data_IF_010763387315
#
_entry.id   IF_010763387315
#
_cell.length_a   1.000
_cell.length_b   1.000
_cell.length_c   1.000
_cell.angle_alpha   90.00
_cell.angle_beta   90.00
_cell.angle_gamma   90.00
#
_symmetry.space_group_name_H-M   'P 1'
#
loop_
_entity.id
_entity.type
_entity.pdbx_description
1 polymer ?
#
# COMPACT_ATOMS: atom_id res chain seq x y z
N UNK A 1 2.18 32.71 -51.78
CA UNK A 1 1.87 31.40 -51.94
C UNK A 1 1.68 30.90 -51.05
N UNK A 2 0.24 30.67 -50.44
CA UNK A 2 0.38 30.08 -48.90
C UNK A 2 0.29 28.77 -48.87
N UNK A 3 1.41 28.11 -47.97
CA UNK A 3 1.44 26.80 -47.98
C UNK A 3 0.31 25.92 -47.24
N UNK A 4 -0.55 24.93 -47.81
CA UNK A 4 -1.75 24.60 -47.51
C UNK A 4 -0.96 23.06 -46.70
N UNK A 5 -1.01 22.90 -45.64
CA UNK A 5 -0.49 21.73 -44.73
C UNK A 5 -1.39 20.39 -45.60
N UNK A 6 -0.55 19.47 -45.79
CA UNK A 6 -1.38 18.16 -46.25
C UNK A 6 -1.76 17.38 -45.05
N UNK A 7 -3.26 17.14 -45.05
CA UNK A 7 -3.45 16.94 -43.85
C UNK A 7 -3.59 15.24 -44.05
N UNK A 8 -3.12 14.19 -43.44
CA UNK A 8 -3.58 12.59 -43.72
C UNK A 8 -4.73 12.36 -44.31
N UNK A 9 -5.23 11.69 -44.81
CA UNK A 9 -6.50 11.23 -45.37
C UNK A 9 -6.84 10.14 -44.50
N UNK A 10 -8.37 10.18 -44.43
CA UNK A 10 -8.94 9.44 -43.22
C UNK A 10 -8.85 7.99 -42.94
N UNK A 11 -8.59 7.15 -45.01
CA UNK A 11 -8.13 6.43 -45.29
C UNK A 11 -6.62 6.31 -44.99
N UNK A 12 -5.38 7.00 -44.82
CA UNK A 12 -4.35 6.75 -44.59
C UNK A 12 -4.48 6.10 -42.96
N UNK A 13 -5.12 7.02 -41.96
CA UNK A 13 -4.79 6.22 -40.75
C UNK A 13 -5.43 4.91 -40.59
N UNK A 14 -6.74 5.04 -41.06
CA UNK A 14 -7.43 3.27 -41.39
C UNK A 14 -6.23 2.58 -41.24
N UNK A 15 -5.71 2.40 -42.66
CA UNK A 15 -4.31 1.66 -43.07
C UNK A 15 -3.40 1.22 -42.27
N UNK A 16 -2.54 2.56 -41.40
CA UNK A 16 -2.10 2.29 -40.50
C UNK A 16 -2.46 1.85 -38.82
N UNK A 17 -3.51 1.94 -38.70
CA UNK A 17 -4.53 1.25 -37.75
C UNK A 17 -4.43 -0.28 -37.60
N UNK A 18 -4.74 -0.80 -39.40
CA UNK A 18 -4.49 -2.34 -39.40
C UNK A 18 -3.46 -2.71 -39.83
N UNK A 19 -1.83 -1.82 -40.01
CA UNK A 19 -0.89 -2.46 -39.65
C UNK A 19 -0.19 -2.79 -38.08
N UNK A 20 -0.92 -1.67 -37.82
CA UNK A 20 -0.38 -1.50 -35.95
C UNK A 20 -1.18 -3.00 -35.11
N UNK A 21 -2.04 -3.16 -36.11
CA UNK A 21 -3.18 -4.46 -35.19
C UNK A 21 -2.32 -5.76 -35.72
N UNK A 22 -1.98 -5.98 -37.19
CA UNK A 22 -1.18 -6.95 -37.62
C UNK A 22 -0.17 -7.45 -36.58
N UNK A 23 0.90 -6.18 -36.10
CA UNK A 23 2.22 -6.05 -36.06
C UNK A 23 2.05 -6.57 -34.56
N UNK A 24 1.34 -6.46 -33.59
CA UNK A 24 0.67 -6.67 -32.28
C UNK A 24 0.48 -8.31 -32.46
N UNK A 25 -0.49 -8.84 -33.11
CA UNK A 25 -1.26 -9.87 -33.58
C UNK A 25 -0.19 -10.77 -33.40
N UNK A 26 1.00 -10.71 -34.49
CA UNK A 26 2.46 -11.30 -34.58
C UNK A 26 3.35 -11.49 -33.37
N UNK A 27 3.35 -10.50 -32.80
CA UNK A 27 4.11 -10.45 -31.03
C UNK A 27 3.36 -11.29 -30.55
N UNK A 28 2.27 -11.06 -30.35
CA UNK A 28 1.15 -11.92 -29.32
C UNK A 28 1.71 -13.87 -29.75
N UNK A 29 1.50 -13.87 -30.97
CA UNK A 29 1.43 -15.39 -31.49
C UNK A 29 3.23 -15.64 -30.88
N UNK A 30 3.91 -14.88 -30.34
CA UNK A 30 5.09 -15.37 -30.40
C UNK A 30 5.39 -15.06 -29.10
N UNK A 31 4.71 -14.49 -28.23
CA UNK A 31 5.10 -14.20 -26.66
C UNK A 31 5.55 -13.27 -26.22
N UNK A 32 5.72 -12.82 -27.56
CA UNK A 32 7.02 -11.08 -27.17
C UNK A 32 6.14 -10.41 -26.60
N UNK A 33 6.28 -9.81 -25.61
CA UNK A 33 6.66 -8.39 -24.85
C UNK A 33 6.30 -7.21 -26.17
N UNK A 34 5.48 -6.57 -26.91
CA UNK A 34 5.76 -4.94 -27.63
C UNK A 34 6.88 -4.32 -26.97
N UNK A 35 6.86 -3.98 -26.07
CA UNK A 35 8.12 -2.65 -25.21
C UNK A 35 9.40 -3.47 -25.41
N UNK A 36 9.45 -5.30 -25.47
CA UNK A 36 10.60 -5.75 -25.21
C UNK A 36 11.13 -5.74 -26.97
N UNK A 37 10.01 -5.61 -27.56
CA UNK A 37 10.36 -5.65 -29.50
C UNK A 37 10.58 -4.22 -29.62
N UNK A 38 11.29 -2.74 -28.77
CA UNK A 38 10.93 -1.82 -28.69
C UNK A 38 10.07 -0.71 -29.56
N UNK A 39 8.91 -1.11 -29.50
CA UNK A 39 7.87 -0.60 -29.71
C UNK A 39 6.73 0.27 -28.86
N UNK A 40 7.71 1.44 -29.28
CA UNK A 40 6.67 2.37 -28.14
C UNK A 40 5.47 3.43 -28.54
N UNK A 41 4.10 2.85 -28.86
CA UNK A 41 3.21 3.58 -29.23
C UNK A 41 2.81 4.90 -28.47
N UNK A 42 2.89 4.50 -27.43
CA UNK A 42 2.85 6.03 -26.53
C UNK A 42 3.49 6.42 -26.14
N UNK A 43 4.14 7.84 -26.10
CA UNK A 43 4.91 8.51 -25.02
C UNK A 43 5.12 8.53 -23.76
N UNK A 44 4.63 7.38 -23.09
CA UNK A 44 4.69 6.85 -21.74
C UNK A 44 5.77 6.56 -21.47
N UNK A 45 6.75 7.59 -20.61
CA UNK A 45 7.80 7.24 -19.97
C UNK A 45 7.43 5.95 -19.49
N UNK A 46 8.09 4.69 -20.02
CA UNK A 46 8.69 3.29 -18.99
C UNK A 46 9.32 3.65 -18.41
N UNK A 47 9.00 3.45 -16.91
CA UNK A 47 10.22 2.83 -15.93
C UNK A 47 11.18 1.51 -15.87
N UNK A 48 12.21 1.72 -15.60
CA UNK A 48 12.88 0.60 -15.54
C UNK A 48 12.21 -0.67 -15.02
N UNK A 49 11.37 -0.52 -13.88
CA UNK A 49 10.83 -1.78 -12.91
C UNK A 49 9.51 -2.72 -13.85
N UNK A 50 8.87 -1.78 -14.72
CA UNK A 50 8.12 -2.35 -15.66
C UNK A 50 8.33 -3.48 -17.25
N UNK A 51 9.79 -2.80 -17.43
CA UNK A 51 10.54 -3.38 -18.78
C UNK A 51 11.32 -4.80 -17.71
N UNK A 52 11.47 -4.16 -16.41
CA UNK A 52 11.94 -6.04 -15.64
C UNK A 52 10.96 -6.72 -15.61
N UNK A 53 10.14 -6.53 -15.22
CA UNK A 53 8.55 -7.63 -14.78
C UNK A 53 7.88 -7.63 -16.13
N UNK A 54 8.14 -7.20 -17.35
CA UNK A 54 7.78 -7.69 -18.72
C UNK A 54 9.01 -8.54 -18.81
N UNK A 55 9.97 -8.42 -18.94
CA UNK A 55 11.38 -9.14 -19.05
C UNK A 55 10.94 -10.89 -18.25
N UNK A 56 10.88 -10.51 -16.83
CA UNK A 56 10.44 -11.86 -16.15
C UNK A 56 9.38 -12.78 -16.87
N UNK A 57 8.28 -11.52 -17.17
CA UNK A 57 6.86 -12.34 -17.65
C UNK A 57 7.53 -13.41 -18.94
N UNK A 58 8.20 -12.42 -19.97
CA UNK A 58 8.85 -13.34 -20.87
C UNK A 58 9.54 -14.54 -20.74
N UNK A 59 10.58 -14.36 -19.69
CA UNK A 59 11.49 -15.54 -19.37
C UNK A 59 10.43 -16.56 -19.20
N UNK A 60 9.24 -16.11 -17.87
CA UNK A 60 8.61 -17.27 -17.09
C UNK A 60 7.43 -18.20 -18.17
N UNK A 61 6.83 -17.36 -19.24
CA UNK A 61 5.85 -17.66 -20.03
C UNK A 61 6.00 -18.10 -21.41
N UNK A 62 7.53 -17.88 -21.41
CA UNK A 62 8.01 -17.75 -23.26
C UNK A 62 9.02 -18.91 -23.37
N UNK A 63 10.25 -18.12 -22.88
CA UNK A 63 11.26 -18.82 -23.09
C UNK A 63 11.57 -20.20 -21.83
N UNK A 64 11.42 -19.99 -21.11
CA UNK A 64 11.42 -21.21 -19.84
C UNK A 64 10.71 -22.67 -20.34
N UNK A 65 9.68 -22.46 -20.77
CA UNK A 65 8.40 -23.73 -21.70
C UNK A 65 9.15 -24.10 -22.98
N UNK A 66 9.90 -23.20 -23.54
CA UNK A 66 10.78 -23.35 -24.53
C UNK A 66 12.33 -24.07 -24.84
N UNK A 67 12.83 -23.95 -23.72
CA UNK A 67 14.25 -24.24 -23.28
C UNK A 67 13.75 -25.94 -22.32
N UNK A 68 12.39 -26.15 -21.58
CA UNK A 68 12.29 -26.91 -20.79
C UNK A 68 11.58 -28.00 -22.42
N UNK A 69 11.37 -27.60 -23.57
CA UNK A 69 10.80 -28.60 -24.23
C UNK A 69 11.96 -29.12 -25.13
N UNK A 70 12.59 -28.20 -25.16
CA UNK A 70 14.25 -28.63 -26.04
C UNK A 70 15.22 -29.36 -24.54
N UNK A 71 15.14 -29.34 -23.40
CA UNK A 71 15.29 -30.21 -22.46
C UNK A 71 14.73 -32.05 -22.54
N UNK A 72 13.85 -32.02 -22.70
CA UNK A 72 12.50 -32.83 -22.88
C UNK A 72 13.13 -33.72 -24.15
N UNK A 73 13.84 -33.03 -25.08
CA UNK A 73 13.79 -33.54 -26.37
C UNK A 73 15.24 -34.10 -26.55
N UNK A 74 16.48 -33.28 -25.41
CA UNK A 74 17.72 -34.01 -25.33
C UNK A 74 17.52 -35.12 -24.54
N UNK A 75 16.63 -34.91 -23.87
CA UNK A 75 16.39 -36.11 -22.79
C UNK A 75 16.22 -37.53 -23.49
N UNK A 76 14.95 -37.45 -24.17
CA UNK A 76 14.54 -38.05 -25.37
C UNK A 76 15.09 -39.21 -26.27
N UNK A 77 16.11 -37.90 -27.64
CA UNK A 77 16.30 -38.24 -28.24
C UNK A 77 17.63 -38.44 -28.49
N UNK A 78 18.57 -37.84 -26.92
CA UNK A 78 19.97 -38.32 -26.89
C UNK A 78 20.28 -39.17 -25.69
N UNK A 79 20.12 -38.52 -24.02
CA UNK A 79 19.93 -39.42 -23.35
C UNK A 79 19.65 -40.70 -23.08
N UNK A 80 18.63 -41.18 -23.22
CA UNK A 80 17.69 -42.07 -23.30
C UNK A 80 17.88 -43.36 -24.57
N UNK A 81 18.31 -42.45 -25.68
CA UNK A 81 18.57 -43.28 -26.59
C UNK A 81 20.16 -43.85 -26.37
N UNK A 82 21.02 -43.18 -25.86
CA UNK A 82 22.89 -43.73 -25.67
C UNK A 82 22.85 -44.40 -24.64
N UNK A 83 21.44 -44.84 -23.47
CA UNK A 83 21.47 -45.45 -21.98
C UNK A 83 22.47 -44.58 -21.02
N UNK A 84 22.92 -43.14 -21.43
CA UNK A 84 23.52 -42.42 -20.60
C UNK A 84 22.44 -41.75 -19.09
N UNK A 85 23.16 -42.43 -18.02
CA UNK A 85 22.26 -41.93 -16.57
C UNK A 85 23.04 -40.31 -16.26
N UNK A 86 22.47 -39.09 -17.21
CA UNK A 86 22.65 -38.29 -16.73
C UNK A 86 21.64 -37.12 -18.02
N UNK A 87 21.03 -36.39 -17.08
CA UNK A 87 20.39 -34.99 -18.00
C UNK A 87 21.20 -34.15 -18.34
N UNK A 88 20.48 -33.70 -19.17
CA UNK A 88 20.71 -32.26 -19.32
C UNK A 88 19.90 -30.62 -18.83
N UNK A 89 20.36 -30.13 -18.28
CA UNK A 89 19.54 -28.71 -18.23
C UNK A 89 20.25 -27.62 -18.25
N UNK A 90 19.06 -26.67 -18.75
CA UNK A 90 20.19 -25.48 -19.18
C UNK A 90 20.11 -24.82 -17.68
N UNK A 91 21.14 -24.07 -18.02
CA UNK A 91 21.66 -23.21 -16.48
C UNK A 91 21.32 -21.72 -16.09
N UNK A 92 20.35 -21.63 -15.47
CA UNK A 92 19.42 -19.88 -15.71
C UNK A 92 19.64 -19.83 -13.96
N UNK A 93 20.94 -19.68 -13.60
CA UNK A 93 21.23 -19.16 -12.25
C UNK A 93 21.96 -18.13 -12.52
N UNK A 94 22.36 -17.30 -13.83
CA UNK A 94 22.98 -16.65 -13.59
C UNK A 94 21.70 -15.56 -13.97
N UNK A 95 20.80 -15.48 -14.43
CA UNK A 95 20.29 -14.54 -15.00
C UNK A 95 19.29 -13.57 -13.80
N UNK A 96 19.61 -12.44 -13.94
CA UNK A 96 19.92 -11.25 -13.29
C UNK A 96 18.47 -11.36 -13.08
N UNK A 97 17.23 -11.31 -14.19
CA UNK A 97 16.08 -11.46 -14.22
C UNK A 97 15.22 -12.63 -13.44
N UNK A 98 15.71 -14.00 -13.30
CA UNK A 98 15.04 -14.92 -12.26
C UNK A 98 15.63 -15.04 -11.20
N UNK A 99 16.68 -14.59 -10.76
CA UNK A 99 17.37 -14.49 -9.56
C UNK A 99 16.00 -14.07 -8.56
N UNK A 100 15.58 -15.25 -7.89
CA UNK A 100 14.78 -14.31 -6.38
C UNK A 100 15.81 -13.38 -5.17
N UNK A 101 14.95 -12.16 -5.31
CA UNK A 101 15.80 -11.38 -4.69
C UNK A 101 16.01 -11.58 -3.14
N UNK A 102 17.08 -12.12 -2.70
CA UNK A 102 17.51 -12.91 -1.32
C UNK A 102 17.07 -11.95 -0.28
N UNK A 103 16.31 -11.01 -0.43
CA UNK A 103 15.58 -10.30 0.59
C UNK A 103 14.00 -10.69 0.83
N UNK A 104 14.06 -11.37 -0.03
CA UNK A 104 12.77 -12.25 0.24
C UNK A 104 12.95 -13.71 0.59
N UNK A 105 14.20 -14.46 0.57
CA UNK A 105 14.10 -15.28 1.16
C UNK A 105 14.88 -15.07 2.84
N UNK A 106 15.41 -13.76 2.96
CA UNK A 106 15.92 -13.38 4.27
C UNK A 106 14.95 -13.16 5.01
N UNK A 107 14.00 -12.87 4.20
CA UNK A 107 12.40 -12.69 4.90
C UNK A 107 11.58 -13.60 5.49
N UNK A 108 11.62 -14.76 4.54
CA UNK A 108 10.77 -16.22 4.89
C UNK A 108 11.40 -16.77 6.08
N UNK A 109 12.87 -17.06 6.22
CA UNK A 109 13.82 -17.07 6.96
C UNK A 109 13.33 -16.34 8.38
N UNK A 110 13.69 -15.25 8.66
CA UNK A 110 12.97 -14.00 9.60
C UNK A 110 11.42 -14.18 9.88
N UNK A 111 10.89 -14.86 8.67
CA UNK A 111 9.04 -15.24 9.11
C UNK A 111 9.08 -16.63 10.05
N UNK A 112 9.89 -17.42 9.66
CA UNK A 112 10.10 -19.01 10.03
C UNK A 112 10.51 -18.64 11.30
N UNK A 113 11.87 -17.99 11.91
CA UNK A 113 11.81 -18.07 13.06
C UNK A 113 10.93 -17.03 13.96
N UNK A 114 10.15 -16.13 13.66
CA UNK A 114 9.38 -15.60 14.55
C UNK A 114 8.06 -16.31 14.51
N UNK A 115 7.70 -17.49 14.04
CA UNK A 115 6.88 -18.43 14.11
C UNK A 115 6.87 -19.41 14.70
N UNK A 116 7.73 -19.52 14.88
CA UNK A 116 8.90 -20.80 16.16
C UNK A 116 8.96 -21.96 15.40
N UNK A 117 8.64 -22.33 14.10
CA UNK A 117 8.55 -23.27 13.11
C UNK A 117 10.37 -23.72 13.04
N UNK A 118 11.15 -22.70 12.46
CA UNK A 118 12.53 -22.78 12.64
C UNK A 118 13.27 -22.50 14.37
N UNK A 119 14.38 -23.59 14.33
CA UNK A 119 15.45 -22.85 15.46
C UNK A 119 16.57 -21.96 14.70
N UNK A 120 17.40 -21.07 15.52
CA UNK A 120 18.67 -20.79 14.75
C UNK A 120 19.70 -21.25 13.70
N UNK A 121 19.94 -22.24 14.58
CA UNK A 121 20.67 -23.94 13.87
C UNK A 121 20.48 -24.30 12.48
N UNK A 122 18.74 -24.18 12.91
CA UNK A 122 18.57 -24.64 11.43
C UNK A 122 18.28 -23.99 10.73
N UNK A 123 18.47 -22.13 10.63
CA UNK A 123 18.99 -21.40 9.19
C UNK A 123 20.52 -21.33 8.97
N UNK A 124 21.21 -21.92 10.30
CA UNK A 124 22.60 -21.95 10.21
C UNK A 124 22.94 -22.91 8.88
N UNK A 125 22.60 -24.09 9.36
CA UNK A 125 22.37 -24.94 8.92
C UNK A 125 22.34 -25.24 7.75
N UNK A 126 21.05 -24.33 7.10
CA UNK A 126 20.48 -24.32 5.65
C UNK A 126 21.33 -23.21 5.08
N UNK A 127 22.06 -22.44 5.52
CA UNK A 127 23.51 -20.95 4.88
C UNK A 127 24.39 -22.25 4.95
N UNK A 128 24.34 -23.57 5.58
CA UNK A 128 25.91 -23.76 5.35
C UNK A 128 26.98 -23.15 6.89
N UNK A 129 26.39 -22.34 7.71
CA UNK A 129 27.20 -22.65 8.91
C UNK A 129 26.79 -22.95 9.93
N UNK A 130 28.65 -22.53 11.15
CA UNK A 130 28.56 -23.29 11.90
C UNK A 130 27.40 -23.65 12.86
N UNK A 131 26.62 -24.07 13.88
CA UNK A 131 25.95 -24.00 14.96
C UNK A 131 26.08 -23.65 15.86
N UNK A 132 25.50 -22.66 16.63
CA UNK A 132 25.89 -22.08 17.81
C UNK A 132 25.44 -22.54 19.17
N UNK A 133 25.80 -22.48 19.98
CA UNK A 133 25.58 -23.23 21.04
C UNK A 133 24.20 -23.45 21.84
N UNK A 134 23.68 -22.08 21.77
CA UNK A 134 22.12 -21.76 22.05
C UNK A 134 21.42 -21.37 21.10
N UNK A 135 21.32 -21.89 20.33
CA UNK A 135 20.76 -21.80 18.63
C UNK A 135 19.58 -22.88 18.05
N UNK A 136 19.42 -23.76 19.26
CA UNK A 136 18.59 -24.89 19.46
C UNK A 136 16.88 -24.65 20.56
N UNK A 137 17.45 -23.49 20.48
CA UNK A 137 16.26 -22.86 21.37
C UNK A 137 15.18 -22.11 20.37
N UNK A 138 13.79 -22.18 20.45
CA UNK A 138 13.29 -21.67 19.53
C UNK A 138 12.92 -20.17 19.94
N UNK A 139 13.15 -19.22 19.49
CA UNK A 139 12.91 -17.77 20.00
C UNK A 139 11.36 -17.26 19.34
N UNK A 140 10.55 -17.19 20.86
CA UNK A 140 9.38 -16.61 20.34
C UNK A 140 9.27 -15.17 20.64
N UNK A 141 8.20 -14.11 20.03
CA UNK A 141 8.53 -12.55 20.26
C UNK A 141 7.19 -12.52 21.59
N UNK A 142 7.39 -11.79 22.94
CA UNK A 142 7.60 -11.90 24.24
C UNK A 142 5.80 -11.36 24.52
N UNK A 143 4.79 -11.59 23.43
CA UNK A 143 3.72 -10.89 23.38
C UNK A 143 2.43 -11.87 23.08
N UNK A 144 2.71 -13.27 23.48
CA UNK A 144 1.71 -14.21 23.41
C UNK A 144 1.51 -14.36 24.73
N UNK A 145 -0.36 -13.90 25.10
CA UNK A 145 -0.56 -13.77 26.32
C UNK A 145 -1.28 -15.34 25.88
N UNK A 146 -0.60 -16.72 26.93
CA UNK A 146 -1.87 -17.85 26.69
C UNK A 146 -3.58 -17.78 27.56
N UNK A 147 -4.41 -18.29 26.57
CA UNK A 147 -5.53 -18.67 27.22
C UNK A 147 -5.46 -20.34 27.58
N UNK A 148 -6.16 -20.36 29.01
CA UNK A 148 -5.70 -21.58 29.65
C UNK A 148 -4.17 -22.02 29.79
N UNK A 149 -3.64 -21.89 31.53
CA UNK A 149 -2.71 -22.08 32.48
C UNK A 149 -1.10 -22.19 32.19
N UNK A 150 -0.79 -21.77 33.00
CA UNK A 150 0.90 -21.77 33.15
C UNK A 150 1.39 -22.60 33.13
N UNK A 151 2.95 -23.01 32.61
CA UNK A 151 3.61 -23.88 32.14
C UNK A 151 4.50 -24.19 33.15
N UNK A 152 4.50 -25.43 33.46
CA UNK A 152 5.67 -26.41 33.97
C UNK A 152 6.60 -26.09 35.41
N UNK A 153 6.98 -26.17 36.48
CA UNK A 153 6.87 -28.00 36.82
C UNK A 153 8.17 -28.06 38.17
N UNK A 154 8.05 -28.96 39.13
CA UNK A 154 7.57 -29.91 39.47
C UNK A 154 7.57 -30.05 40.92
N UNK A 155 6.74 -30.23 41.97
CA UNK A 155 7.09 -30.41 43.32
C UNK A 155 6.25 -32.01 43.41
N UNK A 156 6.96 -32.89 44.04
CA UNK A 156 7.00 -34.39 44.37
C UNK A 156 6.01 -34.18 45.62
N UNK A 157 4.77 -33.95 45.76
CA UNK A 157 4.15 -33.84 47.01
C UNK A 157 2.98 -34.96 47.23
N UNK A 158 2.56 -35.96 47.92
CA UNK A 158 1.73 -36.95 48.08
C UNK A 158 0.22 -36.59 47.70
N UNK A 159 -0.12 -37.71 46.88
CA UNK A 159 -1.78 -37.77 47.16
C UNK A 159 -2.56 -37.74 48.13
N UNK A 160 -3.57 -36.74 48.14
CA UNK A 160 -4.49 -36.44 49.19
C UNK A 160 -6.10 -36.52 48.80
N UNK A 161 -6.72 -38.13 48.01
CA UNK A 161 -8.36 -38.04 47.88
C UNK A 161 -8.93 -36.92 48.55
N UNK A 162 -9.17 -36.32 47.34
CA UNK A 162 -10.60 -35.20 47.97
C UNK A 162 -12.32 -35.87 47.83
N UNK A 163 -12.95 -36.05 48.64
CA UNK A 163 -14.23 -37.04 49.02
C UNK A 163 -15.16 -36.12 48.46
N UNK A 164 -16.14 -36.99 48.29
CA UNK A 164 -17.45 -37.68 47.08
C UNK A 164 -18.55 -35.87 47.57
N UNK A 165 -17.93 -34.74 48.17
CA UNK A 165 -18.87 -34.07 48.82
C UNK A 165 -19.45 -32.71 47.45
N UNK A 166 -18.58 -32.64 46.68
CA UNK A 166 -18.48 -30.85 45.87
C UNK A 166 -19.16 -31.59 44.31
N UNK A 167 -19.77 -32.83 44.22
CA UNK A 167 -20.63 -33.42 42.60
C UNK A 167 -22.15 -32.72 42.97
N UNK A 168 -23.07 -31.99 44.13
CA UNK A 168 -24.11 -31.97 44.10
C UNK A 168 -24.66 -30.85 42.90
N UNK A 169 -24.03 -30.03 42.43
CA UNK A 169 -24.51 -28.94 41.59
C UNK A 169 -24.30 -29.02 40.24
N UNK A 170 -23.96 -29.80 38.98
CA UNK A 170 -23.46 -29.81 37.60
C UNK A 170 -24.31 -31.09 37.32
N UNK A 171 -25.31 -31.49 37.54
CA UNK A 171 -26.58 -32.43 36.59
C UNK A 171 -27.76 -31.66 36.58
N UNK A 172 -28.16 -31.73 35.24
CA UNK A 172 -29.41 -31.29 34.60
C UNK A 172 -28.98 -29.86 33.78
N UNK A 173 -28.49 -30.11 32.10
CA UNK A 173 -29.08 -30.53 31.42
C UNK A 173 -28.06 -30.47 30.06
N UNK A 174 -27.96 -31.54 29.34
CA UNK A 174 -27.42 -31.71 28.18
C UNK A 174 -28.54 -31.77 27.35
N UNK A 175 -28.54 -30.37 26.17
CA UNK A 175 -29.28 -30.65 24.60
C UNK A 175 -28.19 -30.25 23.97
N UNK A 176 -28.84 -30.69 22.88
CA UNK A 176 -27.89 -31.41 21.59
C UNK A 176 -26.33 -30.31 20.91
N UNK A 177 -26.08 -30.89 20.60
CA UNK A 177 -24.89 -30.12 19.35
C UNK A 177 -24.95 -29.74 17.91
N UNK A 178 -26.36 -28.78 17.93
CA UNK A 178 -27.12 -28.43 16.66
C UNK A 178 -27.24 -26.82 16.75
N UNK A 179 -26.23 -25.90 17.73
CA UNK A 179 -26.69 -24.64 17.91
C UNK A 179 -25.32 -23.93 17.49
N UNK A 180 -24.26 -24.66 16.58
CA UNK A 180 -23.29 -23.89 16.49
C UNK A 180 -23.49 -23.38 14.60
N UNK A 181 -24.64 -23.50 14.09
CA UNK A 181 -24.61 -23.36 12.41
C UNK A 181 -25.67 -22.23 12.46
N UNK A 182 -26.07 -21.10 13.51
CA UNK A 182 -26.62 -19.36 13.34
C UNK A 182 -26.35 -18.75 14.27
N UNK A 183 -24.84 -18.54 14.31
CA UNK A 183 -24.58 -17.65 14.99
C UNK A 183 -24.27 -16.12 14.13
N UNK A 184 -24.99 -15.21 13.82
CA UNK A 184 -24.91 -14.77 13.02
C UNK A 184 -23.82 -13.65 13.35
N UNK A 185 -22.94 -13.33 12.52
CA UNK A 185 -21.41 -12.02 12.75
C UNK A 185 -22.28 -11.03 13.34
N UNK A 186 -22.62 -10.95 14.23
CA UNK A 186 -23.40 -9.46 14.81
C UNK A 186 -22.29 -8.38 15.18
N UNK A 187 -22.17 -7.47 14.73
CA UNK A 187 -21.03 -6.58 15.06
C UNK A 187 -22.37 -5.69 16.03
N UNK A 188 -21.82 -6.11 16.91
CA UNK A 188 -22.17 -5.53 18.24
C UNK A 188 -21.39 -3.51 18.23
N UNK A 189 -22.11 -3.19 19.08
CA UNK A 189 -21.37 -1.77 19.21
C UNK A 189 -20.41 -1.97 20.45
N UNK A 190 -19.73 -2.63 20.74
CA UNK A 190 -18.80 -2.56 21.72
C UNK A 190 -17.34 -3.16 20.42
N UNK A 191 -17.63 -4.19 19.69
CA UNK A 191 -16.52 -4.69 18.87
C UNK A 191 -16.43 -3.91 17.79
N UNK A 192 -17.06 -3.05 17.40
CA UNK A 192 -17.09 -1.67 16.55
C UNK A 192 -16.45 -0.52 17.56
N UNK A 193 -16.90 -0.24 18.51
CA UNK A 193 -15.76 0.23 19.28
C UNK A 193 -14.66 0.23 19.88
N UNK A 194 -14.10 -1.47 19.69
CA UNK A 194 -12.70 -1.80 19.63
C UNK A 194 -12.21 -1.61 18.97
N UNK A 195 -12.70 -2.00 17.77
CA UNK A 195 -12.33 -2.17 16.52
C UNK A 195 -11.56 -0.28 16.46
N UNK A 196 -12.67 0.11 16.08
CA UNK A 196 -12.38 1.74 15.96
C UNK A 196 -10.80 2.01 16.81
N UNK A 197 -10.33 2.17 18.24
CA UNK A 197 -10.00 2.34 18.95
C UNK A 197 -8.63 1.42 18.53
N UNK A 198 -8.73 0.24 18.30
CA UNK A 198 -7.30 -0.26 17.62
C UNK A 198 -6.87 0.35 15.87
N UNK A 199 -7.30 0.95 15.46
CA UNK A 199 -7.66 1.30 13.93
C UNK A 199 -7.05 2.50 14.37
N UNK A 200 -7.53 3.37 15.21
CA UNK A 200 -6.89 4.93 15.51
C UNK A 200 -6.18 5.09 16.45
N UNK A 201 -5.42 3.78 17.17
CA UNK A 201 -4.35 4.17 17.44
C UNK A 201 -2.87 4.06 16.96
N UNK A 202 -3.27 2.75 15.62
CA UNK A 202 -1.91 2.73 14.79
C UNK A 202 -2.22 3.72 13.64
N UNK A 203 -3.22 4.25 13.32
CA UNK A 203 -3.43 5.69 12.21
C UNK A 203 -2.43 6.71 13.20
N UNK A 204 -2.99 7.31 14.26
CA UNK A 204 -2.03 8.19 14.88
C UNK A 204 -0.48 8.00 14.86
N UNK A 205 0.13 6.82 14.98
CA UNK A 205 0.81 6.50 15.42
C UNK A 205 1.52 6.52 14.07
N UNK A 206 1.24 6.05 13.02
CA UNK A 206 1.45 6.57 11.27
C UNK A 206 1.64 7.86 11.20
N UNK A 207 0.69 8.90 11.13
CA UNK A 207 0.46 10.32 10.78
C UNK A 207 1.11 10.74 11.70
N UNK A 208 1.43 10.63 12.89
CA UNK A 208 2.84 11.51 13.65
C UNK A 208 3.90 10.92 13.22
N UNK A 209 4.08 10.27 12.47
CA UNK A 209 5.98 10.06 12.43
C UNK A 209 5.61 10.84 10.80
N UNK A 210 4.39 9.90 10.14
CA UNK A 210 4.80 10.24 8.37
C UNK A 210 4.71 12.50 8.42
N UNK A 211 4.17 12.76 9.26
CA UNK A 211 4.02 13.89 9.86
C UNK A 211 5.13 15.02 9.61
N UNK A 212 5.66 14.45 10.59
CA UNK A 212 7.63 14.70 10.94
C UNK A 212 8.35 14.20 9.65
N UNK A 213 8.62 13.84 8.74
CA UNK A 213 9.19 13.17 7.24
C UNK A 213 8.96 14.39 6.15
N UNK A 214 7.48 15.06 6.47
CA UNK A 214 7.18 15.87 5.17
C UNK A 214 7.55 16.89 6.03
N UNK A 215 7.70 17.19 7.36
CA UNK A 215 8.28 18.52 7.72
C UNK A 215 9.60 18.22 7.77
N UNK A 216 9.79 17.60 7.29
CA UNK A 216 11.66 17.82 7.45
C UNK A 216 11.89 17.89 5.75
N UNK A 217 11.14 17.09 5.02
CA UNK A 217 11.55 17.24 3.24
C UNK A 217 11.06 18.46 3.16
N UNK A 218 10.17 19.07 3.28
CA UNK A 218 9.44 20.70 3.37
C UNK A 218 10.68 22.13 3.41
N UNK A 219 11.19 21.62 5.25
CA UNK A 219 12.46 22.08 5.63
C UNK A 219 13.53 21.83 4.56
N UNK A 220 14.20 20.84 4.29
CA UNK A 220 15.32 20.85 3.42
C UNK A 220 14.78 21.61 2.17
N UNK A 221 13.78 21.47 1.31
CA UNK A 221 13.08 22.10 0.32
C UNK A 221 13.01 23.64 0.96
N UNK A 222 12.74 24.61 1.69
CA UNK A 222 12.85 25.60 1.87
C UNK A 222 14.40 26.15 2.45
N UNK A 223 15.45 25.19 2.90
CA UNK A 223 17.02 25.69 2.98
C UNK A 223 17.51 25.78 2.17
N UNK A 224 17.27 24.65 1.30
CA UNK A 224 17.77 24.70 -0.41
C UNK A 224 17.58 26.03 -1.20
N UNK A 225 16.31 26.10 -1.17
CA UNK A 225 15.96 27.86 -1.81
C UNK A 225 16.44 28.85 -0.88
N UNK A 226 16.09 28.86 -0.20
CA UNK A 226 16.86 30.11 1.01
C UNK A 226 18.36 30.65 0.36
N UNK A 227 18.85 29.28 0.26
CA UNK A 227 20.38 29.34 -0.20
C UNK A 227 20.53 29.71 -1.80
N UNK A 228 19.43 29.15 -2.91
CA UNK A 228 19.51 29.66 -3.56
C UNK A 228 19.66 31.43 -4.02
N UNK A 229 18.13 31.58 -2.83
CA UNK A 229 18.37 32.84 -3.15
C UNK A 229 19.48 33.93 -2.70
N UNK A 230 19.49 33.43 -1.34
CA UNK A 230 21.32 34.67 -0.69
C UNK A 230 22.05 34.54 -1.48
N UNK A 231 22.54 33.81 -2.80
CA UNK A 231 23.74 33.85 -3.66
C UNK A 231 23.89 35.43 -4.60
N UNK A 232 22.19 35.54 -4.54
CA UNK A 232 21.89 36.90 -5.08
C UNK A 232 22.03 38.10 -4.59
N UNK A 233 22.28 39.37 -5.42
CA UNK A 233 22.46 40.39 -4.64
C UNK A 233 20.93 41.55 -5.00
N UNK A 234 20.05 41.13 -6.44
CA UNK A 234 19.21 41.30 -6.87
C UNK A 234 18.16 40.03 -7.53
N UNK A 235 16.87 40.39 -7.30
CA UNK A 235 15.76 39.35 -7.86
C UNK A 235 15.83 39.27 -9.13
N UNK A 236 16.70 38.51 -9.89
CA UNK A 236 16.52 39.16 -11.35
C UNK A 236 15.73 37.72 -12.16
N UNK A 237 15.44 37.91 -13.27
CA UNK A 237 15.06 36.38 -14.06
C UNK A 237 15.37 34.99 -14.49
N UNK A 238 17.08 35.02 -14.04
CA UNK A 238 18.16 34.02 -13.96
C UNK A 238 17.21 33.16 -12.77
N UNK A 239 17.82 34.13 -11.45
CA UNK A 239 16.79 33.41 -10.33
C UNK A 239 15.84 32.80 -10.42
N UNK A 240 14.96 33.38 -10.96
CA UNK A 240 13.45 33.12 -10.97
C UNK A 240 13.30 31.83 -12.20
N UNK A 241 13.89 31.69 -13.29
CA UNK A 241 13.99 30.89 -13.75
C UNK A 241 14.66 29.56 -12.96
N UNK A 242 16.24 29.34 -12.23
CA UNK A 242 16.45 28.65 -11.34
C UNK A 242 15.61 27.86 -10.29
N UNK A 243 14.61 28.95 -9.73
CA UNK A 243 13.63 28.23 -8.15
C UNK A 243 12.63 27.49 -8.91
N UNK A 244 12.23 27.83 -10.31
CA UNK A 244 11.10 27.49 -10.83
C UNK A 244 11.47 26.05 -12.25
N UNK A 245 12.40 25.87 -11.79
CA UNK A 245 13.29 24.48 -12.73
C UNK A 245 11.94 23.64 -12.75
N UNK A 246 11.79 22.93 -13.82
CA UNK A 246 10.59 21.84 -13.79
C UNK A 246 11.60 20.04 -13.27
N UNK A 247 13.15 20.49 -13.64
CA UNK A 247 13.75 19.10 -13.27
C UNK A 247 13.75 19.00 -11.02
N UNK A 248 14.22 20.60 -11.12
CA UNK A 248 14.21 20.17 -9.12
C UNK A 248 12.97 19.86 -8.59
N UNK A 249 11.81 20.37 -9.62
CA UNK A 249 10.59 20.06 -9.03
C UNK A 249 9.80 18.92 -9.08
N UNK A 250 10.59 17.84 -10.16
CA UNK A 250 10.30 16.57 -10.79
C UNK A 250 10.85 15.91 -9.68
N UNK A 251 11.96 16.53 -9.08
CA UNK A 251 13.10 15.65 -8.00
C UNK A 251 12.31 15.61 -6.84
N UNK A 252 11.80 17.01 -6.32
CA UNK A 252 10.97 16.96 -5.11
C UNK A 252 9.51 16.07 -5.38
N UNK A 253 8.96 16.28 -6.10
CA UNK A 253 7.93 15.16 -6.45
C UNK A 253 8.43 13.81 -6.04
N UNK A 254 9.63 13.25 -6.82
CA UNK A 254 9.78 11.96 -6.35
C UNK A 254 10.13 11.50 -4.78
N UNK A 255 11.39 12.59 -4.78
CA UNK A 255 11.47 12.22 -2.96
C UNK A 255 10.52 12.29 -2.27
N UNK A 256 9.11 13.14 -2.28
CA UNK A 256 8.11 12.85 -1.58
C UNK A 256 7.12 11.72 -1.62
N UNK A 257 7.05 11.05 -3.27
CA UNK A 257 6.87 9.82 -3.20
C UNK A 257 7.67 8.52 -2.53
N UNK A 258 9.00 8.65 -2.61
CA UNK A 258 9.49 7.75 -1.41
C UNK A 258 9.86 7.78 0.08
N UNK A 259 9.38 8.90 0.35
CA UNK A 259 9.15 8.73 1.86
C UNK A 259 7.89 8.40 2.10
N UNK A 260 6.82 9.01 1.28
CA UNK A 260 4.93 8.74 1.36
C UNK A 260 4.96 6.67 1.17
N UNK A 261 5.83 6.48 0.45
CA UNK A 261 5.26 5.00 -0.58
C UNK A 261 6.32 4.33 1.13
N UNK A 262 7.29 4.39 1.92
CA UNK A 262 7.14 3.72 2.86
C UNK A 262 5.96 3.55 3.74
N UNK A 263 5.34 4.62 4.67
CA UNK A 263 4.20 4.72 5.44
C UNK A 263 3.15 4.58 4.42
N UNK A 264 3.13 4.56 3.28
CA UNK A 264 1.37 3.72 2.79
C UNK A 264 1.84 2.49 3.15
N UNK A 265 2.66 1.94 2.76
CA UNK A 265 3.21 0.21 3.07
C UNK A 265 2.88 0.08 4.09
N UNK A 266 3.21 0.97 4.85
CA UNK A 266 3.22 1.10 6.90
C UNK A 266 1.50 0.32 7.23
N UNK A 267 0.90 1.50 6.20
CA UNK A 267 -0.69 1.49 6.53
C UNK A 267 -1.47 0.29 5.81
N UNK A 268 -0.95 -0.19 4.73
CA UNK A 268 -1.22 -0.98 4.44
C UNK A 268 -1.74 -2.55 5.63
N UNK A 269 -0.22 -2.59 5.84
CA UNK A 269 -0.20 -3.32 6.98
C UNK A 269 -0.75 -3.38 7.97
N UNK A 270 -1.07 -2.51 8.81
CA UNK A 270 -1.73 -2.06 9.68
C UNK A 270 -3.34 -2.25 9.37
N UNK A 271 -3.80 -2.17 8.11
CA UNK A 271 -5.20 -2.46 7.71
C UNK A 271 -5.16 -3.89 7.67
N UNK A 272 -4.08 -4.45 7.04
CA UNK A 272 -4.85 -6.07 6.94
C UNK A 272 -4.99 -6.33 8.38
N UNK A 273 -3.87 -6.21 9.39
CA UNK A 273 -4.33 -6.96 10.81
C UNK A 273 -5.43 -6.46 11.38
N UNK A 274 -5.52 -4.98 11.20
CA UNK A 274 -7.34 -4.49 11.67
C UNK A 274 -8.24 -5.93 10.74
N UNK A 275 -8.17 -6.02 9.79
CA UNK A 275 -9.18 -6.62 9.52
C UNK A 275 -9.40 -8.01 9.86
N UNK A 276 -7.90 -8.88 10.41
CA UNK A 276 -7.77 -10.17 10.46
C UNK A 276 -8.28 -9.70 11.43
N UNK A 277 -7.71 -8.72 12.91
CA UNK A 277 -8.62 -8.63 14.26
C UNK A 277 -10.11 -8.97 14.46
N UNK A 278 -10.44 -8.35 13.11
CA UNK A 278 -12.03 -7.84 12.91
C UNK A 278 -12.55 -9.36 12.88
N UNK A 279 -12.15 -9.71 11.77
CA UNK A 279 -12.85 -10.85 10.87
C UNK A 279 -12.87 -12.25 12.43
N UNK A 280 -11.63 -12.23 12.89
CA UNK A 280 -11.35 -13.08 14.22
C UNK A 280 -12.62 -12.93 15.27
N UNK A 281 -12.21 -11.41 15.80
CA UNK A 281 -13.12 -11.19 17.05
C UNK A 281 -14.71 -11.00 16.50
N UNK A 282 -15.48 -11.02 14.83
CA UNK A 282 -16.75 -11.57 14.88
C UNK A 282 -17.27 -13.14 14.25
N UNK A 283 -16.04 -13.75 14.51
CA UNK A 283 -16.22 -15.05 13.85
C UNK A 283 -16.48 -15.23 12.52
N UNK A 284 -16.41 -14.55 11.73
CA UNK A 284 -16.33 -14.77 10.28
C UNK A 284 -15.33 -15.70 9.72
N UNK A 285 -15.64 -16.46 8.72
CA UNK A 285 -15.01 -17.49 7.95
C UNK A 285 -13.62 -16.82 7.97
N UNK A 286 -12.85 -17.30 8.29
CA UNK A 286 -11.22 -17.54 8.78
C UNK A 286 -10.86 -17.41 7.50
N UNK A 287 -10.52 -15.55 7.09
CA UNK A 287 -9.60 -15.22 6.00
C UNK A 287 -8.02 -16.54 5.75
N UNK A 288 -8.17 -17.33 4.73
CA UNK A 288 -7.49 -18.36 4.23
C UNK A 288 -6.00 -17.86 4.35
N UNK A 289 -5.58 -18.47 5.57
CA UNK A 289 -3.94 -18.77 5.89
C UNK A 289 -3.28 -17.76 4.64
N UNK A 290 -3.47 -17.64 3.96
CA UNK A 290 -2.39 -17.38 2.64
C UNK A 290 -3.00 -15.98 2.06
N UNK A 291 -3.74 -15.28 2.38
CA UNK A 291 -4.17 -13.83 1.51
C UNK A 291 -3.11 -13.10 2.44
N UNK A 292 -2.17 -12.10 1.31
CA UNK A 292 -1.56 -11.21 1.70
C UNK A 292 -2.86 -9.67 1.08
N UNK A 293 -2.88 -8.11 1.92
CA UNK A 293 -2.92 -7.18 0.79
C UNK A 293 -2.22 -6.83 0.12
N UNK A 294 -1.13 -7.12 -0.04
CA UNK A 294 -0.08 -6.94 -1.11
C UNK A 294 -0.47 -8.03 -2.40
N UNK A 295 -0.79 -8.97 -2.66
CA UNK A 295 -1.73 -10.13 -3.25
C UNK A 295 -3.11 -9.31 -4.14
N UNK A 296 -3.47 -8.02 -3.43
CA UNK A 296 -4.67 -7.39 -4.09
C UNK A 296 -4.54 -6.01 -5.00
N UNK A 297 -5.72 -6.23 -5.31
CA UNK A 297 -5.73 -4.49 -6.33
C UNK A 297 -5.63 -3.26 -4.95
N UNK A 298 -5.53 -3.50 -3.94
CA UNK A 298 -5.05 -2.17 -3.04
C UNK A 298 -3.47 -1.73 -3.41
N UNK A 299 -2.42 -2.81 -3.94
CA UNK A 299 -1.64 -2.60 -4.14
C UNK A 299 -1.34 -1.31 -5.94
N UNK A 300 -2.50 -1.66 -6.72
CA UNK A 300 -2.76 -0.35 -7.36
C UNK A 300 -2.87 0.70 -7.51
N UNK A 301 -3.84 0.61 -6.43
CA UNK A 301 -4.49 1.79 -5.51
C UNK A 301 -3.58 3.08 -4.79
N UNK A 302 -2.42 2.10 -4.23
CA UNK A 302 -1.08 2.58 -4.08
C UNK A 302 -0.44 3.42 -4.80
N UNK A 303 -0.37 2.45 -5.87
CA UNK A 303 0.17 3.55 -6.98
C UNK A 303 -0.23 5.02 -7.32
N UNK A 304 -1.90 5.09 -7.49
CA UNK A 304 -2.74 5.95 -7.70
C UNK A 304 -2.67 7.24 -6.58
N UNK A 305 -2.39 6.32 -5.25
CA UNK A 305 -2.44 7.50 -4.32
C UNK A 305 -0.80 8.20 -4.32
N UNK A 306 0.05 7.60 -4.55
CA UNK A 306 1.44 7.66 -4.78
C UNK A 306 1.25 8.65 -5.99
N UNK A 307 0.79 9.08 -6.99
CA UNK A 307 0.35 9.73 -8.17
C UNK A 307 0.00 10.70 -7.63
N UNK A 308 -1.38 10.74 -6.96
CA UNK A 308 -1.64 11.77 -6.18
C UNK A 308 -1.20 12.94 -5.93
N UNK A 309 0.32 12.58 -4.90
CA UNK A 309 0.96 13.76 -4.49
C UNK A 309 1.34 14.70 -5.15
N UNK A 310 1.34 14.71 -6.58
CA UNK A 310 1.88 15.35 -7.02
C UNK A 310 0.73 17.10 -6.97
N UNK A 311 -0.38 16.79 -6.40
CA UNK A 311 -1.12 18.14 -6.25
C UNK A 311 -0.55 18.63 -5.35
N UNK A 312 0.36 17.96 -4.12
CA UNK A 312 1.35 18.40 -3.09
C UNK A 312 1.96 19.40 -3.24
N UNK A 313 2.87 18.64 -4.39
CA UNK A 313 4.19 19.32 -4.87
C UNK A 313 3.62 20.82 -5.52
N UNK A 314 2.78 20.72 -6.94
CA UNK A 314 2.03 21.25 -7.23
C UNK A 314 1.65 22.54 -6.65
N UNK A 315 1.13 22.55 -5.56
CA UNK A 315 0.47 23.01 -4.55
C UNK A 315 1.82 24.28 -3.88
N UNK A 316 2.91 23.56 -3.60
CA UNK A 316 4.24 24.04 -3.36
C UNK A 316 5.08 25.10 -3.72
N UNK A 317 5.35 24.49 -5.55
CA UNK A 317 6.06 25.20 -6.45
C UNK A 317 4.95 26.35 -6.93
N UNK A 318 3.55 26.28 -7.41
CA UNK A 318 2.57 27.43 -7.85
C UNK A 318 3.00 28.67 -6.22
N UNK A 319 2.67 27.98 -4.76
CA UNK A 319 3.28 29.21 -4.30
C UNK A 319 4.49 29.85 -4.16
N UNK A 320 5.90 29.09 -4.08
CA UNK A 320 7.13 29.49 -4.82
C UNK A 320 6.53 30.29 -5.60
N UNK A 321 5.99 29.91 -6.81
CA UNK A 321 6.27 30.64 -7.99
C UNK A 321 5.36 31.98 -7.74
N UNK A 322 4.48 31.99 -7.20
CA UNK A 322 3.90 33.33 -6.57
C UNK A 322 4.76 34.68 -6.25
N UNK A 323 5.50 33.51 -5.06
CA UNK A 323 6.11 34.58 -4.52
C UNK A 323 7.72 34.88 -4.94
N UNK A 324 8.02 34.40 -5.87
CA UNK A 324 8.91 34.57 -6.66
C UNK A 324 8.49 35.76 -7.90
N UNK A 325 7.67 35.86 -8.33
CA UNK A 325 6.99 36.60 -9.76
C UNK A 325 6.92 38.12 -8.31
N UNK A 326 5.98 38.31 -7.43
CA UNK A 326 5.93 39.26 -6.53
C UNK A 326 7.22 39.59 -6.32
N UNK A 327 8.42 39.66 -6.00
CA UNK A 327 9.40 39.77 -5.92
C UNK A 327 10.08 40.41 -6.78
N UNK A 328 10.01 39.97 -7.87
CA UNK A 328 10.62 40.37 -9.85
C UNK A 328 9.77 41.58 -9.80
N UNK A 329 8.20 41.74 -9.54
CA UNK A 329 7.97 42.84 -9.69
C UNK A 329 7.71 44.12 -8.91
N UNK A 330 7.98 43.63 -7.77
CA UNK A 330 7.96 44.69 -6.29
C UNK A 330 9.59 44.87 -6.08
N UNK A 331 10.76 44.23 -7.03
CA UNK A 331 12.05 44.68 -6.90
C UNK A 331 12.22 44.16 -5.57
N UNK A 332 11.80 43.22 -5.21
CA UNK A 332 12.02 43.16 -3.56
C UNK A 332 13.64 42.40 -3.31
N UNK A 333 14.35 42.94 -1.71
CA UNK A 333 15.46 42.59 -1.68
C UNK A 333 16.04 40.79 -1.39
N UNK A 334 16.94 40.84 -1.39
CA UNK A 334 17.08 39.49 -0.94
C UNK A 334 16.84 38.59 0.32
N UNK A 335 16.74 39.66 1.30
CA UNK A 335 16.04 39.43 3.12
C UNK A 335 14.91 39.22 2.88
N UNK A 336 14.18 40.72 1.96
CA UNK A 336 12.80 40.65 2.35
C UNK A 336 11.80 39.49 1.41
N UNK A 337 12.28 38.88 0.03
CA UNK A 337 12.65 37.80 -0.50
C UNK A 337 12.24 36.51 0.33
N UNK A 338 13.85 36.55 1.22
CA UNK A 338 14.03 35.36 1.85
C UNK A 338 12.46 35.56 3.13
N UNK A 339 12.48 36.25 3.61
CA UNK A 339 11.29 36.54 4.76
C UNK A 339 10.10 35.98 4.51
N UNK A 340 9.63 36.33 3.09
CA UNK A 340 8.25 36.30 2.37
C UNK A 340 8.17 34.58 2.25
N UNK A 341 9.22 34.15 2.05
CA UNK A 341 9.65 32.63 1.48
C UNK A 341 9.46 31.54 2.93
N UNK A 342 10.31 32.33 3.44
CA UNK A 342 9.94 31.54 5.01
C UNK A 342 8.63 31.21 5.59
N UNK A 343 7.74 32.72 5.66
CA UNK A 343 6.38 32.67 6.12
C UNK A 343 5.63 31.84 5.08
N UNK A 344 5.47 31.18 4.28
CA UNK A 344 4.92 30.58 2.96
C UNK A 344 5.10 29.05 3.39
N UNK A 345 6.38 29.18 3.58
CA UNK A 345 6.89 27.36 4.19
C UNK A 345 6.50 27.36 5.78
N UNK A 346 6.28 28.28 6.34
CA UNK A 346 5.97 28.08 7.61
C UNK A 346 4.38 27.78 7.92
N UNK A 347 3.24 27.96 6.77
CA UNK A 347 2.50 27.51 6.25
C UNK A 347 2.37 26.13 5.69
N UNK A 348 2.83 25.51 4.60
CA UNK A 348 3.31 24.99 4.34
C UNK A 348 3.49 23.21 5.54
N UNK A 349 4.40 23.73 6.18
CA UNK A 349 4.54 22.99 7.70
C UNK A 349 3.27 23.06 8.24
N UNK A 350 2.77 24.04 8.50
CA UNK A 350 1.19 23.57 9.22
C UNK A 350 0.33 22.50 8.87
N UNK A 351 0.44 22.61 7.05
CA UNK A 351 -0.40 21.65 6.52
C UNK A 351 0.06 20.05 6.03
N UNK A 352 1.35 19.86 6.94
CA UNK A 352 2.01 18.48 7.06
C UNK A 352 1.38 17.55 7.55
N UNK A 353 0.42 18.00 8.84
CA UNK A 353 -0.97 17.12 9.22
C UNK A 353 -1.74 17.10 8.52
N UNK A 354 -2.64 17.85 7.81
CA UNK A 354 -3.51 17.33 7.00
C UNK A 354 -3.56 16.61 6.03
N UNK A 355 -2.03 16.50 5.79
CA UNK A 355 -1.81 16.22 4.08
C UNK A 355 -1.37 14.79 4.84
N UNK A 356 -0.59 14.45 5.83
CA UNK A 356 -0.23 12.84 6.48
C UNK A 356 -1.79 12.32 7.00
N UNK A 357 -2.48 13.17 7.37
CA UNK A 357 -3.84 12.48 7.46
C UNK A 357 -5.10 11.85 6.58
N UNK A 358 -5.12 12.77 5.73
CA UNK A 358 -5.43 12.57 4.42
C UNK A 358 -5.36 11.18 3.42
N UNK A 359 -4.50 11.01 3.38
CA UNK A 359 -2.98 10.64 2.65
C UNK A 359 -3.15 8.62 3.68
N UNK A 360 -2.99 8.46 4.83
CA UNK A 360 -2.60 7.61 5.73
C UNK A 360 -4.25 7.02 6.15
N UNK A 361 -5.34 8.13 5.83
CA UNK A 361 -6.62 7.37 5.86
C UNK A 361 -7.29 7.02 4.39
N UNK A 362 -6.72 7.94 3.05
CA UNK A 362 -6.86 7.00 1.90
C UNK A 362 -6.18 5.51 1.81
N UNK A 363 -5.07 5.76 2.07
CA UNK A 363 -4.38 4.45 2.43
C UNK A 363 -5.55 2.87 3.18
N UNK A 364 -5.64 3.60 4.55
CA UNK A 364 -6.54 2.30 5.46
C UNK A 364 -7.46 2.01 4.82
N UNK A 365 -8.35 3.22 4.39
CA UNK A 365 -9.66 2.96 3.45
C UNK A 365 -9.71 2.15 2.45
N UNK A 366 -9.11 2.72 1.37
CA UNK A 366 -8.43 1.85 0.31
C UNK A 366 -8.21 0.74 0.51
N UNK A 367 -7.27 -0.09 0.81
CA UNK A 367 -7.04 -1.22 1.69
C UNK A 367 -8.11 -1.64 2.43
N UNK A 368 -9.18 -1.20 3.21
CA UNK A 368 -10.50 -1.95 3.84
C UNK A 368 -10.89 -2.30 2.61
N UNK A 369 -11.63 -1.86 1.20
CA UNK A 369 -12.19 -1.93 0.44
C UNK A 369 -12.17 -2.99 -0.20
N UNK A 370 -10.63 -2.76 -0.85
CA UNK A 370 -10.10 -3.86 -1.52
C UNK A 370 -10.09 -5.00 -0.60
N UNK A 371 -10.05 -5.56 0.41
CA UNK A 371 -9.78 -6.40 1.40
C UNK A 371 -11.04 -7.08 1.64
N UNK A 372 -12.23 -6.11 1.26
CA UNK A 372 -13.77 -6.81 1.69
C UNK A 372 -13.98 -6.98 0.24
N UNK A 373 -13.79 -6.77 -0.56
CA UNK A 373 -14.14 -7.09 -2.22
C UNK A 373 -13.54 -8.92 -2.60
N UNK A 374 -12.06 -8.77 -2.13
CA UNK A 374 -11.33 -9.92 -1.87
C UNK A 374 -12.06 -10.96 -1.31
N UNK A 375 -12.51 -10.65 -0.15
CA UNK A 375 -13.21 -11.90 0.03
C UNK A 375 -15.04 -11.99 0.08
N UNK A 376 -15.55 -11.16 -1.03
CA UNK A 376 -16.76 -11.08 -1.48
C UNK A 376 -17.74 -10.35 -0.38
N UNK A 377 -17.37 -9.75 0.42
CA UNK A 377 -18.32 -8.61 0.98
C UNK A 377 -18.78 -7.83 0.13
N UNK A 378 -20.07 -7.86 0.10
CA UNK A 378 -20.95 -7.01 -0.74
C UNK A 378 -21.14 -5.60 -0.42
N UNK A 379 -21.01 -5.50 1.04
CA UNK A 379 -21.59 -4.15 1.76
C UNK A 379 -20.62 -4.06 3.04
N UNK A 380 -20.88 -2.09 3.36
CA UNK A 380 -20.07 -2.43 4.46
C UNK A 380 -20.93 -0.75 5.15
N UNK A 381 -20.65 -0.63 5.97
CA UNK A 381 -21.18 0.38 7.32
C UNK A 381 -20.20 1.52 7.41
N UNK A 382 -21.13 3.10 7.48
CA UNK A 382 -19.62 3.55 7.80
C UNK A 382 -19.34 3.76 9.23
N UNK A 383 -18.91 4.18 9.96
CA UNK A 383 -18.27 4.02 11.25
C UNK A 383 -17.41 5.86 11.41
N UNK A 384 -18.34 6.34 11.94
CA UNK A 384 -17.95 7.75 12.07
C UNK A 384 -16.84 8.05 13.33
N UNK A 385 -16.53 9.16 13.56
CA UNK A 385 -15.49 9.27 14.55
C UNK A 385 -16.08 10.04 15.52
N UNK A 386 -17.21 10.16 15.25
CA UNK A 386 -18.06 10.90 16.49
C UNK A 386 -17.17 11.78 17.22
N UNK A 387 -16.77 12.77 17.05
CA UNK A 387 -15.55 13.42 17.82
C UNK A 387 -16.56 14.89 17.27
N UNK A 388 -15.78 15.87 18.25
CA UNK A 388 -16.47 17.59 17.84
C UNK A 388 -16.04 18.21 16.32
N UNK A 389 -15.02 17.04 15.40
CA UNK A 389 -14.46 17.62 14.68
C UNK A 389 -15.12 16.89 13.16
N UNK A 390 -16.18 15.93 13.79
CA UNK A 390 -16.96 15.28 12.53
C UNK A 390 -17.66 15.94 12.11
N UNK A 391 -17.57 16.59 10.42
CA UNK A 391 -18.70 17.37 9.56
C UNK A 391 -20.07 17.22 10.09
N UNK A 392 -20.32 18.81 10.02
CA UNK A 392 -21.88 18.83 10.20
C UNK A 392 -21.95 19.75 9.23
N UNK A 393 -23.55 19.85 8.68
CA UNK A 393 -23.84 20.91 7.52
C UNK A 393 -24.32 21.81 8.36
N UNK A 394 -24.09 22.82 8.25
CA UNK A 394 -24.22 24.26 9.39
C UNK A 394 -23.30 25.13 9.90
N UNK A 395 -21.88 24.64 9.88
CA UNK A 395 -20.63 25.02 10.70
C UNK A 395 -20.50 26.17 10.07
N UNK A 396 -20.16 27.38 10.53
CA UNK A 396 -19.74 28.38 9.53
C UNK A 396 -18.37 28.13 8.60
N UNK A 397 -17.28 27.13 8.50
CA UNK A 397 -16.28 27.04 7.55
C UNK A 397 -17.34 26.14 6.18
N UNK A 398 -16.48 26.00 5.24
CA UNK A 398 -16.29 25.67 3.71
C UNK A 398 -16.89 24.18 3.91
N UNK A 399 -16.78 23.74 5.26
CA UNK A 399 -17.91 22.29 5.33
C UNK A 399 -19.34 22.21 5.69
N UNK A 400 -20.06 23.81 5.04
CA UNK A 400 -21.28 23.41 5.36
C UNK A 400 -22.39 22.80 4.64
N UNK A 401 -22.01 22.16 4.10
CA UNK A 401 -22.90 20.82 3.08
C UNK A 401 -22.56 19.62 3.13
N UNK A 402 -21.57 19.34 3.81
CA UNK A 402 -21.42 17.70 3.94
C UNK A 402 -21.66 17.19 5.21
N UNK A 403 -21.93 16.02 5.46
CA UNK A 403 -22.59 15.48 6.49
C UNK A 403 -21.58 13.81 7.09
N UNK A 404 -20.76 14.01 7.77
CA UNK A 404 -19.81 12.61 8.43
C UNK A 404 -20.81 12.09 9.53
N UNK A 405 -21.89 12.76 9.88
CA UNK A 405 -22.85 11.93 11.16
C UNK A 405 -23.89 11.17 10.68
N UNK A 406 -23.15 10.33 9.40
CA UNK A 406 -23.92 9.21 9.13
C UNK A 406 -23.64 7.34 9.87
N UNK A 407 -22.96 7.81 11.24
CA UNK A 407 -22.30 6.72 11.45
C UNK A 407 -23.85 5.50 11.48
N UNK A 408 -23.41 4.53 11.25
CA UNK A 408 -24.17 3.02 10.94
C UNK A 408 -24.92 2.81 9.62
N UNK A 409 -24.71 4.19 8.36
CA UNK A 409 -25.48 3.53 7.53
C UNK A 409 -24.32 2.86 6.48
N UNK A 410 -25.71 1.89 5.86
CA UNK A 410 -25.23 0.46 4.99
C UNK A 410 -25.43 1.02 3.86
N UNK A 411 -24.19 0.53 3.27
CA UNK A 411 -24.10 0.75 1.33
C UNK A 411 -23.83 -0.59 1.04
N UNK A 412 -23.67 -0.34 -0.34
CA UNK A 412 -23.41 -1.58 -1.23
C UNK A 412 -21.96 -1.02 -1.32
N UNK A 413 -20.64 -1.95 -1.21
CA UNK A 413 -19.64 -1.70 -1.99
C UNK A 413 -19.55 -0.84 -3.35
N UNK A 414 -18.79 0.44 -3.27
CA UNK A 414 -18.51 1.40 -4.43
C UNK A 414 -20.07 2.21 -4.66
N UNK A 415 -21.19 1.86 -4.18
CA UNK A 415 -22.46 3.14 -4.08
C UNK A 415 -21.58 4.32 -3.04
N UNK A 416 -22.08 5.36 -3.17
CA UNK A 416 -21.64 6.76 -2.57
C UNK A 416 -22.41 7.11 -1.31
N UNK A 417 -22.03 7.33 -0.03
CA UNK A 417 -22.61 7.53 1.12
C UNK A 417 -23.33 9.12 0.98
N UNK A 418 -24.24 9.26 1.62
CA UNK A 418 -24.59 10.79 1.66
C UNK A 418 -24.17 11.21 2.23
N UNK A 419 -23.21 12.20 1.85
CA UNK A 419 -22.46 13.16 3.00
C UNK A 419 -22.35 14.26 1.61
N UNK A 420 -22.96 14.12 0.83
CA UNK A 420 -23.24 15.36 -0.36
C UNK A 420 -21.84 15.71 -1.06
N UNK A 421 -20.72 15.02 -0.86
CA UNK A 421 -19.67 14.83 -1.47
C UNK A 421 -19.64 13.77 -2.53
N UNK A 422 -20.35 12.96 -2.49
CA UNK A 422 -20.66 11.48 -3.40
C UNK A 422 -19.68 10.73 -2.95
N UNK A 423 -18.48 10.23 -2.16
CA UNK A 423 -17.92 9.92 -1.49
C UNK A 423 -18.38 8.17 -1.27
N UNK A 424 -17.69 6.88 -1.87
CA UNK A 424 -18.22 5.84 -1.63
C UNK A 424 -17.47 5.10 -0.24
N UNK A 425 -16.63 5.66 0.38
CA UNK A 425 -16.05 5.69 1.49
C UNK A 425 -15.13 6.64 1.88
N UNK A 426 -14.62 6.68 3.41
CA UNK A 426 -13.76 7.94 4.01
C UNK A 426 -12.54 8.00 3.20
N UNK A 427 -12.40 8.98 3.33
CA UNK A 427 -11.03 9.48 2.28
C UNK A 427 -10.88 9.36 0.54
N UNK A 428 -11.98 8.94 0.26
CA UNK A 428 -12.47 8.18 -1.50
C UNK A 428 -11.32 9.49 -2.19
N UNK A 429 -10.70 8.92 -3.34
CA UNK A 429 -9.54 9.76 -4.37
C UNK A 429 -10.66 10.23 -4.96
N UNK A 430 -11.75 9.74 -5.19
CA UNK A 430 -12.57 10.22 -6.26
C UNK A 430 -13.42 11.50 -5.74
N UNK A 431 -13.54 11.41 -4.14
CA UNK A 431 -13.92 12.48 -3.21
C UNK A 431 -13.33 13.92 -3.30
N UNK A 432 -14.71 14.84 -3.23
CA UNK A 432 -14.78 16.09 -3.32
C UNK A 432 -13.45 16.59 -2.19
N UNK A 433 -13.18 17.40 -2.40
CA UNK A 433 -11.82 18.01 -1.07
C UNK A 433 -12.51 18.11 0.57
N UNK A 434 -13.76 18.75 -0.23
CA UNK A 434 -14.09 18.89 1.51
C UNK A 434 -14.89 18.24 1.59
N UNK A 435 -14.67 16.87 1.36
CA UNK A 435 -15.51 16.07 2.22
C UNK A 435 -14.36 14.64 2.68
N UNK A 436 -13.38 14.65 1.54
CA UNK A 436 -12.05 13.50 2.41
C UNK A 436 -11.04 14.32 3.21
N UNK A 437 -10.83 15.62 2.92
CA UNK A 437 -8.95 16.01 3.57
C UNK A 437 -9.46 16.24 5.30
N UNK A 438 -8.58 15.52 6.07
CA UNK A 438 -8.64 15.62 7.50
C UNK A 438 -9.96 14.66 7.79
N UNK A 439 -10.42 13.82 6.70
CA UNK A 439 -11.36 12.82 7.37
C UNK A 439 -10.68 11.59 8.38
N UNK A 440 -11.63 11.49 9.23
CA UNK A 440 -10.88 10.49 10.47
C UNK A 440 -12.12 8.90 10.25
N UNK A 441 -13.02 8.60 9.63
CA UNK A 441 -13.68 8.59 9.30
C UNK A 441 -13.67 6.76 8.91
N UNK A 442 -13.84 5.88 9.49
CA UNK A 442 -13.59 4.33 8.40
C UNK A 442 -14.85 3.77 8.31
N UNK A 443 -15.20 2.57 7.46
CA UNK A 443 -15.59 1.48 7.16
C UNK A 443 -15.62 0.33 7.94
N UNK A 444 -16.95 -0.38 8.03
CA UNK A 444 -16.40 -2.21 8.64
C UNK A 444 -17.30 -2.54 7.79
N UNK A 445 -17.16 -3.80 7.47
CA UNK A 445 -17.72 -4.68 6.02
C UNK A 445 -18.88 -5.06 7.12
N UNK A 446 -19.99 -5.54 6.47
CA UNK A 446 -21.46 -6.13 6.56
C UNK A 446 -21.82 -7.47 5.68
N UNK A 447 -21.55 -8.91 6.52
CA UNK A 447 -21.74 -10.11 5.73
C UNK A 447 -23.53 -9.96 6.05
N UNK A 448 -24.10 -10.26 5.01
CA UNK A 448 -25.45 -10.20 4.72
C UNK A 448 -25.46 -11.70 4.95
N UNK A 449 -26.45 -12.07 5.13
CA UNK A 449 -27.30 -13.51 5.87
C UNK A 449 -26.70 -14.61 5.10
#
# INVERSE_FOLDING_TARGET
VKYQQIQMTPADMEYFTMKKWSRETVLAKYGIPAVLAGITDSPATLSGDDTRDQMKGFWNLTLIPRLRFFEQKLETDFFNRYGLDMEGRFDLSEIAELQEDEVKKRNEERLDLIAGIGTINRVLERRGEEPVAWGDVAWLPLSLVPISSGVSEPVVGESQELTATSIAFLKEERTPVAFLEKAKPTYTKLVKDLHWKAVTQSWEAIERVYKKDIQKWLFAQRSFLLEIISREKAIGADLFDEITDDAYWATQEAELREISKVWFRRAMEESEKHIRDLVETVGLPSIEVSWSIFDTRAVELLDVRLTELKGVTDTVKKGVKEIMQTALQDGLSESDTASVLRDRYNVFQNRAKTIARTEIGGVLNDSRIETYKHFGWTKHEWLSSLDERVRTPGEPSASQIYDHRIDGTIRDIGEAFPTNGAIRWPNDIDGDAGDKINCRCLTVPITED
#
